data_IF_530858953622
#
_entry.id   IF_530858953622
#
_cell.length_a   1.000
_cell.length_b   1.000
_cell.length_c   1.000
_cell.angle_alpha   90.00
_cell.angle_beta   90.00
_cell.angle_gamma   90.00
#
_symmetry.space_group_name_H-M   'P 1'
#
loop_
_entity.id
_entity.type
_entity.pdbx_description
1 polymer ?
#
# COMPACT_ATOMS: atom_id res chain seq x y z
N UNK A 1 1.31 9.30 9.46
CA UNK A 1 0.55 7.71 8.76
C UNK A 1 0.89 8.02 7.43
N UNK A 2 1.34 6.95 6.99
CA UNK A 2 0.96 6.41 5.12
C UNK A 2 -0.08 5.41 5.11
N UNK A 3 -0.64 6.30 4.15
CA UNK A 3 -1.97 5.51 3.59
C UNK A 3 -1.79 5.78 2.05
N UNK A 4 -2.12 4.72 1.51
CA UNK A 4 -2.17 4.45 0.30
C UNK A 4 -3.60 3.71 -0.69
N UNK A 5 -3.73 3.92 -1.51
CA UNK A 5 -4.84 3.18 -2.03
C UNK A 5 -4.80 2.66 -3.47
N UNK A 6 -4.41 2.02 -3.67
CA UNK A 6 -4.17 1.26 -5.23
C UNK A 6 -5.32 0.78 -5.59
N UNK A 7 -5.63 1.28 -6.95
CA UNK A 7 -6.18 0.86 -8.28
C UNK A 7 -5.53 -0.22 -9.27
N UNK A 8 -6.27 -1.46 -9.29
CA UNK A 8 -5.06 -2.08 -9.88
C UNK A 8 -6.02 -3.12 -10.79
N UNK A 9 -5.99 -3.09 -12.36
CA UNK A 9 -6.10 -4.03 -13.33
C UNK A 9 -5.54 -5.39 -13.37
N UNK A 10 -5.76 -6.33 -13.51
CA UNK A 10 -5.29 -7.95 -13.58
C UNK A 10 -5.98 -8.46 -14.75
N UNK A 11 -4.20 -9.07 -15.17
CA UNK A 11 -4.47 -9.39 -17.16
C UNK A 11 -5.92 -10.78 -16.74
N UNK A 12 -6.32 -10.89 -18.29
CA UNK A 12 -7.22 -11.60 -18.43
C UNK A 12 -7.39 -12.61 -17.66
N UNK A 13 -7.99 -13.21 -16.88
CA UNK A 13 -7.77 -14.78 -16.50
C UNK A 13 -6.83 -15.88 -15.55
N UNK A 14 -6.46 -14.34 -14.33
CA UNK A 14 -5.51 -14.28 -14.05
C UNK A 14 -6.19 -14.26 -12.37
N UNK A 15 -7.09 -13.59 -12.57
CA UNK A 15 -8.20 -13.21 -11.41
C UNK A 15 -8.32 -14.12 -10.04
N UNK A 16 -8.09 -15.18 -10.27
CA UNK A 16 -8.28 -16.02 -9.26
C UNK A 16 -7.34 -16.39 -8.64
N UNK A 17 -5.89 -16.42 -9.94
CA UNK A 17 -4.85 -16.45 -9.30
C UNK A 17 -3.97 -15.12 -7.84
N UNK A 18 -4.94 -13.93 -9.08
CA UNK A 18 -4.62 -12.84 -7.98
C UNK A 18 -5.32 -13.24 -6.67
N UNK A 19 -6.46 -12.93 -6.54
CA UNK A 19 -7.41 -13.08 -5.19
C UNK A 19 -6.45 -14.41 -4.51
N UNK A 20 -6.22 -15.25 -4.82
CA UNK A 20 -5.53 -16.30 -4.00
C UNK A 20 -4.36 -15.80 -3.31
N UNK A 21 -3.16 -15.16 -4.41
CA UNK A 21 -2.19 -14.51 -3.73
C UNK A 21 -2.69 -12.81 -3.10
N UNK A 22 -3.47 -12.39 -3.35
CA UNK A 22 -3.99 -11.53 -2.44
C UNK A 22 -4.49 -11.73 -0.85
N UNK A 23 -5.09 -13.32 -0.85
CA UNK A 23 -5.28 -13.24 0.30
C UNK A 23 -4.04 -13.76 1.03
N UNK A 24 -3.37 -14.27 0.58
CA UNK A 24 -1.81 -14.55 1.29
C UNK A 24 -1.11 -14.14 1.84
N UNK A 25 -1.51 -12.67 0.66
CA UNK A 25 -0.64 -11.44 1.29
C UNK A 25 -1.03 -10.90 2.44
N UNK A 26 -2.55 -10.49 2.60
CA UNK A 26 -3.15 -9.70 3.57
C UNK A 26 -2.84 -10.88 4.57
N UNK A 27 -2.88 -12.33 4.71
CA UNK A 27 -2.72 -13.06 6.13
C UNK A 27 -1.30 -12.86 6.57
N UNK A 28 -0.58 -12.67 5.78
CA UNK A 28 1.14 -12.69 6.21
C UNK A 28 1.28 -11.22 6.77
N UNK A 29 0.91 -10.24 5.78
CA UNK A 29 0.78 -8.56 6.22
C UNK A 29 0.18 -8.75 7.75
N UNK A 30 -1.10 -8.88 8.13
CA UNK A 30 -1.50 -8.90 9.35
C UNK A 30 -0.90 -9.82 10.55
N UNK A 31 -0.53 -10.82 10.28
CA UNK A 31 0.84 -11.95 11.25
C UNK A 31 1.91 -11.66 11.31
N UNK A 32 2.83 -10.59 11.07
CA UNK A 32 3.92 -10.48 10.71
C UNK A 32 4.24 -9.17 10.64
N UNK A 33 3.38 -8.41 10.36
CA UNK A 33 3.96 -6.80 10.25
C UNK A 33 2.75 -5.84 11.39
N UNK A 34 3.86 -5.48 12.20
CA UNK A 34 3.25 -4.93 13.39
C UNK A 34 2.69 -2.77 13.61
N UNK A 35 3.13 -2.88 12.09
CA UNK A 35 3.39 -1.27 11.87
C UNK A 35 1.79 -0.90 10.49
N UNK A 36 0.96 -2.41 10.55
CA UNK A 36 -0.29 -2.39 9.48
C UNK A 36 -1.21 -1.55 10.56
N UNK A 37 -2.04 -0.72 9.63
CA UNK A 37 -3.27 -0.23 10.13
C UNK A 37 -4.30 -0.60 9.58
N UNK A 38 -4.27 -0.43 8.11
CA UNK A 38 -5.01 -1.24 7.17
C UNK A 38 -4.54 -1.95 6.22
N UNK A 39 -4.89 -3.22 5.33
CA UNK A 39 -4.25 -4.02 4.81
C UNK A 39 -5.99 -4.69 3.65
N UNK A 40 -6.51 -4.24 3.22
CA UNK A 40 -7.40 -5.16 2.51
C UNK A 40 -7.56 -4.93 1.07
N UNK A 41 -8.28 -6.12 0.87
CA UNK A 41 -8.49 -6.16 -1.14
C UNK A 41 -10.34 -5.77 -1.67
N UNK A 42 -10.44 -5.71 -2.34
CA UNK A 42 -11.85 -5.43 -2.87
C UNK A 42 -12.15 -5.54 -4.49
N UNK A 43 -12.87 -6.02 -4.96
CA UNK A 43 -13.16 -6.34 -6.24
C UNK A 43 -14.05 -4.72 -6.87
N UNK A 44 -13.50 -4.45 -7.96
CA UNK A 44 -14.32 -3.21 -8.52
C UNK A 44 -15.60 -3.82 -9.16
N UNK A 45 -15.96 -2.73 -9.73
CA UNK A 45 -17.52 -3.04 -10.78
C UNK A 45 -17.24 -3.25 -11.97
N UNK A 46 -15.89 -3.41 -11.98
CA UNK A 46 -15.46 -2.62 -13.61
C UNK A 46 -14.88 -4.41 -13.48
N UNK A 47 -15.08 -5.31 -14.50
CA UNK A 47 -14.23 -6.47 -14.69
C UNK A 47 -12.73 -6.47 -14.71
N UNK A 48 -12.20 -7.30 -13.82
CA UNK A 48 -10.62 -7.42 -13.24
C UNK A 48 -10.09 -6.13 -12.74
N UNK A 49 -10.71 -5.20 -12.51
CA UNK A 49 -10.56 -4.33 -11.42
C UNK A 49 -10.54 -4.40 -9.84
N UNK A 50 -9.45 -4.26 -9.27
CA UNK A 50 -9.60 -4.57 -7.58
C UNK A 50 -9.23 -2.71 -6.83
N UNK A 51 -9.72 -2.83 -5.96
CA UNK A 51 -8.78 -2.03 -4.91
C UNK A 51 -8.01 -2.17 -3.81
N UNK A 52 -6.85 -1.89 -3.30
CA UNK A 52 -6.22 -2.00 -2.39
C UNK A 52 -6.25 -0.79 -1.68
N UNK A 53 -6.16 -0.84 -0.37
CA UNK A 53 -6.12 -0.06 1.00
C UNK A 53 -4.79 -0.26 1.76
N UNK A 54 -4.22 0.46 1.53
CA UNK A 54 -2.91 -0.24 2.72
C UNK A 54 -2.62 1.45 3.69
N UNK A 55 -2.52 1.10 4.86
CA UNK A 55 -2.06 2.33 5.74
C UNK A 55 -1.19 1.59 6.98
N UNK A 56 0.09 2.48 6.99
CA UNK A 56 0.81 1.57 7.97
C UNK A 56 1.06 3.40 9.11
N UNK A 57 2.01 2.78 10.73
CA UNK A 57 2.21 3.79 11.56
C UNK A 57 3.01 4.97 10.95
N UNK A 58 3.48 4.68 9.98
CA UNK A 58 4.76 5.86 9.18
C UNK A 58 5.24 5.25 7.75
N UNK A 59 5.77 6.26 6.67
CA UNK A 59 6.71 6.05 5.92
C UNK A 59 7.65 4.85 5.99
N UNK A 60 8.02 4.70 7.03
CA UNK A 60 8.98 3.44 7.39
C UNK A 60 8.38 2.22 7.44
N UNK A 61 7.11 2.19 8.26
CA UNK A 61 5.85 0.67 8.20
C UNK A 61 5.84 0.50 6.89
N UNK A 62 5.03 1.78 5.84
CA UNK A 62 5.15 1.30 4.74
C UNK A 62 6.44 1.06 3.65
N UNK A 63 7.44 1.37 4.06
CA UNK A 63 8.96 0.65 3.23
C UNK A 63 9.37 -0.51 3.63
N UNK A 64 9.00 -1.03 5.22
CA UNK A 64 9.34 -2.42 6.00
C UNK A 64 8.42 -3.10 4.83
N UNK A 65 6.79 -3.11 4.55
CA UNK A 65 6.29 -3.55 4.00
C UNK A 65 6.57 -3.98 2.51
N UNK A 66 6.87 -2.70 1.70
CA UNK A 66 7.48 -3.04 0.14
C UNK A 66 8.62 -3.73 0.23
N UNK A 67 9.50 -4.05 1.37
CA UNK A 67 11.04 -4.95 1.66
C UNK A 67 10.30 -5.96 2.70
N UNK A 68 9.47 -6.59 2.61
CA UNK A 68 9.16 -7.55 3.55
C UNK A 68 9.29 -8.72 2.95
N UNK A 69 9.51 -9.95 3.57
CA UNK A 69 10.16 -11.54 3.15
C UNK A 69 8.73 -11.88 2.32
N UNK A 70 7.47 -11.71 2.79
CA UNK A 70 6.36 -12.18 2.13
C UNK A 70 6.21 -11.47 0.59
N UNK A 71 6.42 -9.98 0.50
CA UNK A 71 6.66 -9.06 -0.74
C UNK A 71 7.42 -9.56 -1.35
N UNK A 72 8.99 -9.56 -1.31
CA UNK A 72 9.88 -10.81 -1.68
C UNK A 72 9.26 -12.23 -2.77
N UNK A 73 8.68 -12.96 -1.70
CA UNK A 73 8.34 -13.93 -1.92
C UNK A 73 7.00 -14.21 -3.14
N UNK A 74 6.32 -13.32 -2.66
CA UNK A 74 5.04 -13.20 -3.46
C UNK A 74 4.82 -12.02 -4.61
N UNK A 75 6.03 -10.83 -4.95
CA UNK A 75 5.93 -9.90 -5.62
C UNK A 75 5.88 -9.88 -6.68
N UNK A 76 7.60 -11.06 -7.33
CA UNK A 76 6.92 -11.15 -8.83
C UNK A 76 5.96 -11.71 -9.51
N UNK A 77 5.28 -12.79 -8.43
CA UNK A 77 4.13 -13.41 -9.18
C UNK A 77 3.08 -12.31 -8.73
N UNK A 78 2.92 -11.52 -8.16
CA UNK A 78 1.45 -10.36 -7.90
C UNK A 78 2.00 -9.22 -9.24
N UNK A 79 3.14 -8.52 -9.43
CA UNK A 79 3.69 -7.81 -10.55
C UNK A 79 2.91 -8.97 -11.91
N UNK A 80 3.13 -9.90 -11.91
CA UNK A 80 3.07 -10.54 -13.26
C UNK A 80 1.66 -10.92 -13.77
N UNK A 81 0.80 -10.75 -12.61
CA UNK A 81 -0.30 -10.82 -12.97
C UNK A 81 -1.24 -9.45 -12.99
N UNK A 82 -0.62 -8.61 -13.30
CA UNK A 82 -0.95 -7.06 -13.57
C UNK A 82 -0.91 -6.60 -14.23
N UNK A 83 -2.29 -6.34 -15.12
CA UNK A 83 -1.98 -5.03 -16.10
C UNK A 83 -1.35 -3.68 -16.06
N UNK A 84 -2.37 -2.98 -15.36
CA UNK A 84 -2.38 -1.69 -15.26
C UNK A 84 -2.34 -1.64 -13.49
N UNK A 85 -1.65 -0.60 -12.79
CA UNK A 85 -1.37 0.16 -11.46
C UNK A 85 -1.35 1.23 -11.32
N UNK A 86 -2.43 1.65 -10.83
CA UNK A 86 -2.94 3.84 -9.78
C UNK A 86 -2.96 3.02 -8.24
N UNK A 87 -1.49 4.23 -8.35
CA UNK A 87 -1.19 3.87 -6.62
C UNK A 87 -1.21 5.51 -6.71
N UNK A 88 -2.21 5.85 -5.24
CA UNK A 88 -2.67 7.40 -4.79
C UNK A 88 -2.40 7.40 -3.36
N UNK A 89 -1.53 8.47 -2.84
CA UNK A 89 -1.16 8.77 -1.03
C UNK A 89 -3.29 9.55 -0.56
N UNK A 90 -3.63 9.07 -0.08
CA UNK A 90 -4.93 9.42 0.25
C UNK A 90 -4.91 10.00 1.97
N UNK A 91 -5.28 10.86 2.20
CA UNK A 91 -5.77 11.24 3.39
C UNK A 91 -7.21 11.31 3.84
N UNK A 92 -7.42 10.70 4.87
CA UNK A 92 -8.32 10.27 6.05
C UNK A 92 -9.50 11.63 5.64
N UNK A 93 -10.48 11.61 5.98
CA UNK A 93 -11.50 12.58 6.23
C UNK A 93 -11.71 12.51 7.76
N UNK A 94 -11.24 13.32 8.48
CA UNK A 94 -11.01 13.53 9.90
C UNK A 94 -12.17 12.71 10.60
N UNK A 95 -13.40 12.79 11.07
CA UNK A 95 -14.33 12.05 11.72
C UNK A 95 -14.70 10.65 10.96
N UNK A 96 -14.45 10.81 9.81
CA UNK A 96 -15.53 9.83 9.07
C UNK A 96 -14.00 8.38 8.51
N UNK A 97 -13.26 8.67 9.25
CA UNK A 97 -12.39 7.47 9.87
C UNK A 97 -11.47 7.53 10.92
N UNK A 98 -11.09 6.20 11.76
CA UNK A 98 -10.72 5.68 12.56
C UNK A 98 -8.76 6.05 12.24
N UNK A 99 -8.48 6.85 11.22
CA UNK A 99 -7.11 6.71 11.04
C UNK A 99 -6.50 8.24 11.12
N UNK A 100 -5.12 8.32 11.37
CA UNK A 100 -4.73 9.85 11.70
C UNK A 100 -4.08 9.90 10.27
N UNK A 101 -4.14 12.03 10.38
CA UNK A 101 -3.59 12.18 9.07
C UNK A 101 -2.61 11.40 8.25
N UNK A 102 -2.41 11.57 6.88
CA UNK A 102 -1.49 11.08 6.07
C UNK A 102 -0.36 12.38 6.04
N UNK A 103 0.69 11.85 6.43
CA UNK A 103 1.86 13.29 6.26
C UNK A 103 3.02 12.11 5.72
N UNK A 104 3.69 13.32 4.80
CA UNK A 104 5.35 13.26 4.73
C UNK A 104 6.15 13.04 5.68
N UNK A 105 6.82 12.56 5.88
CA UNK A 105 8.04 11.83 7.20
C UNK A 105 9.13 11.36 6.21
N UNK A 106 10.31 12.42 7.25
CA UNK A 106 11.94 11.65 6.72
C UNK A 106 11.97 10.78 6.75
N UNK A 107 12.92 9.76 6.37
CA UNK A 107 13.42 8.46 6.45
C UNK A 107 14.47 8.86 7.68
N UNK A 108 13.93 8.01 8.90
CA UNK A 108 14.78 7.58 9.78
C UNK A 108 16.78 7.68 9.54
N UNK A 109 17.74 8.19 10.77
CA UNK A 109 18.69 8.54 9.80
C UNK A 109 19.45 7.11 10.05
N UNK A 110 18.90 6.02 10.29
CA UNK A 110 19.57 4.57 10.57
C UNK A 110 18.65 3.55 9.63
N UNK A 111 18.05 4.41 8.24
CA UNK A 111 17.49 3.70 7.00
C UNK A 111 17.88 2.56 6.69
N UNK A 112 17.94 1.47 6.36
CA UNK A 112 18.44 0.45 5.27
C UNK A 112 18.57 1.45 3.87
N UNK A 113 19.57 0.32 2.91
CA UNK A 113 20.29 1.20 1.60
C UNK A 113 18.85 0.82 0.91
N UNK A 114 18.25 -0.39 1.22
CA UNK A 114 16.93 -0.49 0.51
C UNK A 114 16.25 0.55 0.55
N UNK A 115 15.53 0.61 1.41
CA UNK A 115 14.96 1.84 2.03
C UNK A 115 14.43 3.00 1.37
N UNK A 116 15.95 3.64 1.53
CA UNK A 116 16.69 4.93 0.58
C UNK A 116 16.32 4.55 -0.69
N UNK A 117 16.83 3.53 -1.33
CA UNK A 117 16.62 3.40 -2.83
C UNK A 117 15.25 3.22 -3.17
N UNK A 118 14.22 2.61 -2.27
CA UNK A 118 12.40 2.96 -2.79
C UNK A 118 12.23 4.03 -1.97
N UNK A 119 12.44 5.04 -0.97
CA UNK A 119 11.58 6.23 -0.48
C UNK A 119 11.61 7.69 -2.06
N UNK A 120 12.59 7.52 -2.68
CA UNK A 120 12.62 8.48 -3.48
C UNK A 120 11.21 8.31 -4.57
N UNK A 121 10.41 7.16 -4.51
CA UNK A 121 9.40 7.00 -5.28
C UNK A 121 7.90 7.13 -4.58
N UNK A 122 7.96 7.20 -3.48
CA UNK A 122 7.01 7.62 -2.32
C UNK A 122 7.59 9.11 -1.68
N UNK A 123 8.59 9.28 -1.59
CA UNK A 123 8.61 10.70 -0.71
C UNK A 123 7.71 11.64 -0.50
N UNK A 124 6.62 11.87 -1.59
CA UNK A 124 6.03 13.02 -2.09
C UNK A 124 4.40 12.62 -1.85
N UNK A 125 4.39 12.20 -0.19
CA UNK A 125 3.07 12.02 0.24
C UNK A 125 1.89 12.57 0.53
N UNK A 126 2.51 13.93 0.77
CA UNK A 126 1.03 14.91 0.96
C UNK A 126 0.88 15.86 -0.35
N UNK A 127 -0.25 15.92 -0.31
CA UNK A 127 -1.29 17.19 -1.12
C UNK A 127 -1.25 18.58 -0.87
N UNK A 128 -0.97 19.50 -0.92
CA UNK A 128 -0.64 20.79 -0.38
C UNK A 128 -2.28 21.34 0.16
N UNK A 129 -3.36 20.95 -0.93
CA UNK A 129 -4.67 21.13 -0.58
C UNK A 129 -5.69 20.79 1.07
N UNK A 130 -4.95 19.45 1.56
CA UNK A 130 -5.51 18.50 2.43
C UNK A 130 -4.93 19.57 3.69
N UNK A 131 -4.04 20.82 3.80
CA UNK A 131 -3.63 21.20 5.34
C UNK A 131 -4.86 22.60 5.39
N UNK A 132 -5.44 23.06 4.27
CA UNK A 132 -6.37 24.02 4.30
C UNK A 132 -7.81 23.24 4.97
N UNK A 133 -7.97 21.65 4.51
CA UNK A 133 -9.16 21.01 5.30
C UNK A 133 -9.04 19.96 6.65
N UNK A 134 -7.79 20.26 7.22
CA UNK A 134 -7.87 19.63 8.19
C UNK A 134 -7.60 20.64 9.82
#
# INVERSE_FOLDING_TARGET
MATLLARVTIKEGCEARFEEVARQMYERTHADEEDVRRYEYWRGAEPRTYYCIESYADVVGFLKHQSSAHHHHFGPDFRDLIEDIKMEWVDPIGSASPLAPTNNQELPVDATEQMKALYPRFASIYASWWGNLR
#
